data_IF_256119134250
#
_entry.id   IF_256119134250
#
_cell.length_a   1.000
_cell.length_b   1.000
_cell.length_c   1.000
_cell.angle_alpha   90.00
_cell.angle_beta   90.00
_cell.angle_gamma   90.00
#
_symmetry.space_group_name_H-M   'P 1'
#
loop_
_entity.id
_entity.type
_entity.pdbx_description
1 polymer ?
#
# COMPACT_ATOMS: atom_id res chain seq x y z
N UNK A 1 -21.34 -60.86 -46.80
CA UNK A 1 -21.07 -59.38 -46.71
C UNK A 1 -21.44 -58.09 -45.87
N UNK A 2 -21.50 -57.29 -45.11
CA UNK A 2 -21.75 -56.43 -44.60
C UNK A 2 -22.28 -56.46 -42.96
N UNK A 3 -22.00 -56.39 -42.15
CA UNK A 3 -22.20 -55.71 -40.82
C UNK A 3 -21.06 -55.35 -40.10
N UNK A 4 -20.15 -54.45 -40.54
CA UNK A 4 -19.23 -54.25 -39.36
C UNK A 4 -19.24 -53.00 -39.21
N UNK A 5 -19.73 -51.57 -39.93
CA UNK A 5 -20.09 -50.48 -39.76
C UNK A 5 -20.29 -49.58 -38.37
N UNK A 6 -21.25 -50.09 -38.06
CA UNK A 6 -21.48 -48.99 -36.94
C UNK A 6 -20.99 -49.30 -35.48
N UNK A 7 -20.44 -49.82 -35.23
CA UNK A 7 -19.35 -50.02 -33.86
C UNK A 7 -18.19 -49.19 -33.65
N UNK A 8 -17.91 -48.06 -34.87
CA UNK A 8 -16.92 -47.13 -34.81
C UNK A 8 -17.12 -45.94 -33.93
N UNK A 9 -18.77 -45.90 -34.84
CA UNK A 9 -19.37 -44.33 -34.54
C UNK A 9 -19.72 -43.79 -32.70
N UNK A 10 -19.75 -45.46 -32.47
CA UNK A 10 -20.72 -44.74 -30.81
C UNK A 10 -19.64 -44.87 -29.95
N UNK A 11 -18.28 -45.55 -30.11
CA UNK A 11 -17.20 -45.32 -29.42
C UNK A 11 -16.10 -44.02 -29.47
N UNK A 12 -16.65 -43.49 -31.19
CA UNK A 12 -16.08 -41.89 -31.68
C UNK A 12 -17.19 -41.07 -30.34
N UNK A 13 -17.92 -41.17 -30.69
CA UNK A 13 -19.09 -40.19 -29.43
C UNK A 13 -19.00 -40.05 -28.21
N UNK A 14 -18.71 -41.71 -27.66
CA UNK A 14 -18.62 -41.47 -26.61
C UNK A 14 -16.99 -41.24 -25.83
N UNK A 15 -15.77 -41.22 -26.79
CA UNK A 15 -14.57 -40.29 -26.59
C UNK A 15 -14.55 -38.79 -26.95
N UNK A 16 -15.63 -37.93 -27.89
CA UNK A 16 -15.75 -36.90 -27.80
C UNK A 16 -16.67 -36.16 -26.71
N UNK A 17 -17.57 -37.00 -26.07
CA UNK A 17 -18.08 -36.56 -24.69
C UNK A 17 -17.13 -36.71 -23.48
N UNK A 18 -16.63 -37.89 -23.70
CA UNK A 18 -15.50 -38.08 -22.72
C UNK A 18 -14.42 -36.77 -22.64
N UNK A 19 -14.52 -36.38 -23.78
CA UNK A 19 -13.13 -34.72 -24.21
C UNK A 19 -13.72 -33.87 -23.89
N UNK A 20 -15.11 -33.57 -23.65
CA UNK A 20 -16.10 -32.69 -23.85
C UNK A 20 -16.34 -32.40 -22.17
N UNK A 21 -16.30 -33.56 -21.47
CA UNK A 21 -16.71 -33.55 -20.05
C UNK A 21 -15.08 -32.93 -19.95
N UNK A 22 -14.02 -33.89 -19.95
CA UNK A 22 -12.46 -33.39 -19.25
C UNK A 22 -11.94 -31.20 -19.44
N UNK A 23 -12.33 -31.20 -20.72
CA UNK A 23 -12.48 -29.83 -21.14
C UNK A 23 -13.31 -28.86 -20.26
N UNK A 24 -14.94 -29.23 -19.95
CA UNK A 24 -15.55 -28.66 -19.14
C UNK A 24 -14.60 -28.71 -17.27
N UNK A 25 -14.14 -29.65 -16.82
CA UNK A 25 -13.22 -29.99 -15.89
C UNK A 25 -12.41 -28.58 -15.58
N UNK A 26 -11.48 -28.90 -16.43
CA UNK A 26 -10.15 -28.18 -17.08
C UNK A 26 -10.95 -26.99 -17.19
N UNK A 27 -12.08 -26.07 -17.19
CA UNK A 27 -12.59 -24.99 -17.29
C UNK A 27 -12.97 -24.42 -16.02
N UNK A 28 -13.59 -25.20 -15.69
CA UNK A 28 -14.35 -24.71 -13.85
C UNK A 28 -12.77 -24.89 -12.83
N UNK A 29 -12.14 -25.58 -12.73
CA UNK A 29 -10.65 -25.67 -12.10
C UNK A 29 -10.01 -24.48 -12.35
N UNK A 30 -9.96 -24.37 -13.84
CA UNK A 30 -9.24 -22.87 -14.27
C UNK A 30 -9.98 -21.39 -13.24
N UNK A 31 -11.04 -21.66 -13.90
CA UNK A 31 -12.64 -19.84 -13.06
C UNK A 31 -11.88 -20.44 -11.18
N UNK A 32 -11.88 -21.68 -10.75
CA UNK A 32 -11.54 -21.62 -9.02
C UNK A 32 -10.34 -21.31 -8.92
N UNK A 33 -9.52 -21.74 -9.85
CA UNK A 33 -7.71 -20.98 -9.60
C UNK A 33 -7.74 -19.49 -9.61
N UNK A 34 -8.48 -18.77 -10.65
CA UNK A 34 -8.58 -17.49 -11.22
C UNK A 34 -9.08 -17.23 -9.91
N UNK A 35 -10.59 -16.97 -9.33
CA UNK A 35 -11.17 -16.49 -8.42
C UNK A 35 -10.61 -17.06 -7.25
N UNK A 36 -9.89 -17.70 -6.89
CA UNK A 36 -8.48 -18.02 -5.22
C UNK A 36 -7.46 -16.89 -6.14
N UNK A 37 -6.84 -16.97 -6.79
CA UNK A 37 -6.19 -15.80 -7.24
C UNK A 37 -6.25 -14.38 -6.79
N UNK A 38 -7.50 -13.84 -7.46
CA UNK A 38 -8.00 -12.79 -6.86
C UNK A 38 -8.23 -12.35 -5.81
N UNK A 39 -8.91 -13.55 -4.90
CA UNK A 39 -9.56 -13.12 -3.86
C UNK A 39 -8.03 -13.32 -2.89
N UNK A 40 -6.84 -14.04 -3.21
CA UNK A 40 -5.35 -14.01 -2.70
C UNK A 40 -5.00 -12.65 -2.83
N UNK A 41 -4.92 -11.93 -3.71
CA UNK A 41 -4.65 -11.05 -4.84
C UNK A 41 -5.35 -9.58 -4.12
N UNK A 42 -6.84 -9.85 -3.59
CA UNK A 42 -7.55 -8.83 -2.87
C UNK A 42 -7.27 -8.85 -1.37
N UNK A 43 -6.93 -10.01 -0.64
CA UNK A 43 -6.39 -10.10 0.84
C UNK A 43 -5.19 -11.09 1.54
N UNK A 44 -3.98 -10.36 0.34
CA UNK A 44 -2.41 -11.24 0.81
C UNK A 44 -2.67 -11.04 2.32
N UNK A 45 -2.10 -12.44 2.93
CA UNK A 45 -1.40 -12.45 4.07
C UNK A 45 -0.54 -11.22 4.63
N UNK A 46 -0.03 -10.81 4.03
CA UNK A 46 0.92 -9.83 4.12
C UNK A 46 0.79 -8.39 2.90
N UNK A 47 -0.47 -7.58 3.84
CA UNK A 47 -0.90 -6.40 3.05
C UNK A 47 -0.31 -4.91 3.55
N UNK A 48 0.65 -5.05 5.17
CA UNK A 48 0.66 -4.21 5.91
C UNK A 48 0.97 -2.97 5.11
N UNK A 49 1.21 -1.75 4.99
CA UNK A 49 1.83 -0.79 5.25
C UNK A 49 1.96 0.06 6.80
N UNK A 50 2.84 0.54 7.20
CA UNK A 50 3.02 1.18 8.37
C UNK A 50 4.14 2.78 7.94
N UNK A 51 3.48 3.94 8.23
CA UNK A 51 3.63 5.02 8.37
C UNK A 51 4.44 5.44 9.52
N UNK A 52 5.73 6.10 9.55
CA UNK A 52 6.64 6.71 10.38
C UNK A 52 6.79 8.72 10.23
N UNK A 53 7.17 9.27 11.00
CA UNK A 53 7.97 10.51 10.94
C UNK A 53 9.29 10.14 12.00
N UNK A 54 10.13 11.11 11.14
CA UNK A 54 11.07 11.72 12.20
C UNK A 54 11.67 12.88 11.82
N UNK A 55 12.34 13.60 12.92
CA UNK A 55 12.82 15.06 12.36
C UNK A 55 14.14 15.19 12.28
N UNK A 56 14.53 15.64 11.26
CA UNK A 56 16.35 16.05 11.25
C UNK A 56 15.96 17.24 10.40
N UNK A 57 16.19 18.62 11.88
CA UNK A 57 15.82 19.78 11.92
C UNK A 57 16.25 20.14 13.34
N UNK A 58 16.99 21.82 12.91
CA UNK A 58 17.80 22.45 13.91
C UNK A 58 16.07 22.76 14.47
N UNK A 59 16.40 23.49 15.83
CA UNK A 59 15.58 24.14 16.90
C UNK A 59 14.08 24.88 16.65
N UNK A 60 14.08 25.45 15.27
CA UNK A 60 13.28 26.24 14.83
C UNK A 60 11.82 25.78 13.98
N UNK A 61 11.11 24.75 13.98
CA UNK A 61 9.67 24.48 14.02
C UNK A 61 9.02 23.20 14.84
N UNK A 62 8.29 24.38 15.68
CA UNK A 62 7.48 23.63 16.49
C UNK A 62 5.96 22.55 15.72
N UNK A 63 6.44 21.63 15.58
CA UNK A 63 5.26 20.76 15.72
C UNK A 63 3.82 20.85 16.01
N UNK A 64 2.63 20.58 15.79
CA UNK A 64 1.63 21.47 16.38
C UNK A 64 0.94 19.55 16.50
N UNK A 65 0.41 19.40 14.94
CA UNK A 65 0.14 18.30 14.41
C UNK A 65 0.23 17.24 12.97
N UNK A 66 0.35 16.68 12.87
CA UNK A 66 -0.10 16.08 11.68
C UNK A 66 -1.27 15.02 11.06
N UNK A 67 -1.65 15.44 9.93
CA UNK A 67 -2.70 14.65 9.06
C UNK A 67 -2.87 13.79 7.78
N UNK A 68 -3.04 12.47 8.11
CA UNK A 68 -2.22 11.50 6.76
C UNK A 68 -3.14 11.41 6.22
N UNK A 69 -3.41 11.34 4.71
CA UNK A 69 -4.33 11.04 4.15
C UNK A 69 -3.87 10.23 3.07
N UNK A 70 -4.64 8.81 2.88
CA UNK A 70 -3.78 7.61 2.08
C UNK A 70 -5.47 7.60 0.97
N UNK A 71 -4.59 7.52 -0.51
CA UNK A 71 -5.66 7.39 -1.50
C UNK A 71 -6.22 8.48 -1.27
N UNK A 72 -6.48 10.04 -0.94
CA UNK A 72 -7.64 10.83 -0.59
C UNK A 72 -8.67 10.46 0.83
N UNK A 73 -8.63 9.64 1.35
CA UNK A 73 -8.85 9.14 2.33
C UNK A 73 -7.83 9.49 3.93
N UNK A 74 -8.58 10.22 5.02
CA UNK A 74 -8.24 10.61 6.08
C UNK A 74 -8.10 9.24 7.04
N UNK A 75 -6.44 8.97 7.33
CA UNK A 75 -5.88 8.01 7.88
C UNK A 75 -5.56 8.07 9.26
N UNK A 76 -5.14 9.05 9.48
CA UNK A 76 -4.55 9.62 10.81
C UNK A 76 -4.92 11.24 11.11
N UNK A 77 -5.00 11.58 12.27
CA UNK A 77 -4.41 12.64 12.40
C UNK A 77 -4.66 13.12 14.35
N UNK A 78 -2.84 13.76 14.36
CA UNK A 78 -2.34 13.61 15.86
C UNK A 78 -1.82 14.84 15.78
N UNK A 79 -2.50 15.21 17.17
CA UNK A 79 -1.56 16.18 18.06
C UNK A 79 -0.88 15.95 19.08
N UNK A 80 0.52 16.69 18.83
CA UNK A 80 1.56 16.98 19.43
C UNK A 80 1.57 17.36 20.60
N UNK A 81 2.34 16.97 21.73
CA UNK A 81 2.74 17.43 22.74
C UNK A 81 4.37 18.08 22.86
N UNK A 82 4.76 19.15 23.59
CA UNK A 82 6.28 20.12 23.51
C UNK A 82 6.71 18.67 23.75
N UNK A 83 6.93 17.65 24.76
CA UNK A 83 7.54 16.38 24.84
C UNK A 83 7.68 15.46 23.90
N UNK A 84 6.71 15.16 23.07
CA UNK A 84 7.02 13.94 21.67
C UNK A 84 7.62 15.03 21.09
N UNK A 85 7.64 16.27 20.26
CA UNK A 85 8.32 16.98 19.49
C UNK A 85 9.78 16.80 20.00
N UNK A 86 9.92 17.57 21.13
CA UNK A 86 11.17 17.44 22.07
C UNK A 86 11.93 15.74 21.88
N UNK A 87 11.13 14.51 21.97
CA UNK A 87 11.81 13.06 21.41
C UNK A 87 12.20 13.16 20.26
N UNK A 88 10.91 13.83 19.16
CA UNK A 88 11.57 13.55 17.88
C UNK A 88 12.04 14.65 17.14
N UNK A 89 12.87 15.38 17.86
CA UNK A 89 14.17 16.26 17.61
C UNK A 89 15.27 15.61 18.15
N UNK A 90 15.27 14.90 18.86
CA UNK A 90 16.57 13.81 19.92
C UNK A 90 16.10 12.56 18.87
N UNK A 91 16.38 12.55 17.55
CA UNK A 91 16.16 11.41 17.11
C UNK A 91 15.26 10.05 17.14
N UNK A 92 13.97 10.80 17.67
CA UNK A 92 13.09 9.72 18.02
C UNK A 92 11.82 9.84 16.55
N UNK A 93 11.68 8.51 16.56
CA UNK A 93 10.71 8.05 15.60
C UNK A 93 9.54 7.33 15.76
N UNK A 94 8.19 8.21 15.18
CA UNK A 94 6.93 7.72 15.38
C UNK A 94 5.99 7.05 14.68
N UNK A 95 5.30 5.95 15.01
CA UNK A 95 4.43 5.28 13.99
C UNK A 95 3.31 6.02 14.19
N UNK A 96 2.83 6.97 12.99
CA UNK A 96 1.83 7.61 12.82
C UNK A 96 0.58 6.63 12.47
N UNK A 97 0.82 5.54 11.52
CA UNK A 97 -0.16 4.90 10.24
C UNK A 97 0.01 3.65 10.81
N UNK A 98 -0.61 2.35 10.86
CA UNK A 98 -0.60 0.86 10.79
C UNK A 98 -1.98 0.71 10.07
N UNK A 99 -1.68 0.31 8.59
CA UNK A 99 -2.61 -0.41 7.76
C UNK A 99 -2.73 -1.30 6.85
N UNK A 100 -4.14 -1.90 5.89
CA UNK A 100 -3.69 -2.59 5.14
C UNK A 100 -3.63 -1.95 3.48
N UNK A 101 -3.17 -2.09 3.07
CA UNK A 101 -3.17 -1.82 1.45
C UNK A 101 -2.97 -2.35 0.11
N UNK A 102 -3.72 -2.05 -0.79
CA UNK A 102 -3.83 -3.41 -1.83
C UNK A 102 -2.63 -3.07 -2.45
N UNK A 103 -2.09 -4.16 -3.37
CA UNK A 103 -1.64 -4.28 -4.33
C UNK A 103 -1.36 -3.25 -5.41
N UNK A 104 -0.85 -2.28 -5.56
CA UNK A 104 -1.19 -1.16 -7.02
C UNK A 104 -0.19 0.04 -6.53
N UNK A 105 -0.56 1.16 -6.85
CA UNK A 105 -0.06 2.43 -7.36
C UNK A 105 -1.17 3.65 -5.92
N UNK A 106 -0.52 3.98 -5.15
CA UNK A 106 -1.13 4.47 -4.04
C UNK A 106 -0.38 5.64 -3.73
N UNK A 107 -1.27 6.57 -3.05
CA UNK A 107 -1.51 8.14 -2.69
C UNK A 107 -0.83 8.73 -1.49
N UNK A 108 -0.27 9.18 -0.30
CA UNK A 108 -0.07 9.63 0.49
C UNK A 108 0.00 11.14 0.70
N UNK A 109 -0.56 11.21 1.12
CA UNK A 109 -0.61 12.92 1.73
C UNK A 109 -0.41 13.56 3.43
N UNK A 110 0.60 13.83 3.43
CA UNK A 110 0.56 14.49 5.24
C UNK A 110 0.84 16.17 5.09
N UNK A 111 0.16 16.15 5.90
CA UNK A 111 -0.25 17.73 6.16
C UNK A 111 0.53 18.39 7.37
N UNK A 112 1.32 19.07 7.87
CA UNK A 112 2.21 19.27 8.64
C UNK A 112 1.86 20.49 8.92
N UNK A 113 1.39 21.02 10.50
CA UNK A 113 1.14 22.12 10.82
C UNK A 113 1.87 22.53 12.49
N UNK A 114 2.10 23.66 12.52
CA UNK A 114 2.98 24.13 13.06
C UNK A 114 3.24 25.65 13.20
N UNK A 115 4.12 26.23 14.02
CA UNK A 115 5.14 27.57 14.50
C UNK A 115 6.38 27.62 13.89
N UNK A 116 6.64 28.37 13.02
CA UNK A 116 8.05 28.77 12.51
C UNK A 116 8.54 29.78 13.08
N UNK A 117 9.76 30.22 12.76
CA UNK A 117 10.17 31.18 13.62
C UNK A 117 9.87 32.57 13.82
N UNK A 118 9.41 33.38 14.27
CA UNK A 118 8.72 34.40 14.79
C UNK A 118 7.21 34.21 15.25
N UNK A 119 6.78 32.95 15.47
CA UNK A 119 5.40 32.62 15.73
C UNK A 119 4.46 32.55 14.63
N UNK A 120 5.25 32.53 13.70
CA UNK A 120 4.12 32.16 12.40
C UNK A 120 3.25 30.78 12.36
N UNK A 121 2.22 30.81 12.36
CA UNK A 121 1.68 29.94 11.85
C UNK A 121 2.03 29.15 10.46
N UNK A 122 2.59 28.07 10.31
CA UNK A 122 3.35 27.31 8.96
C UNK A 122 2.57 25.91 9.27
N UNK A 123 2.09 25.85 7.60
CA UNK A 123 1.44 24.49 7.15
C UNK A 123 1.82 24.09 6.08
N UNK A 124 2.50 23.11 5.47
CA UNK A 124 2.99 22.53 4.56
C UNK A 124 2.54 21.12 4.43
N UNK A 125 2.10 20.75 2.94
CA UNK A 125 2.00 19.86 3.04
C UNK A 125 3.20 18.83 1.73
N UNK A 126 3.23 17.82 1.64
CA UNK A 126 3.50 16.26 1.54
C UNK A 126 2.82 15.10 0.56
N UNK A 127 3.23 14.98 -0.42
CA UNK A 127 2.72 14.09 -1.58
C UNK A 127 3.77 12.98 -1.77
N UNK A 128 3.57 11.71 -1.54
CA UNK A 128 4.08 10.70 -2.28
C UNK A 128 3.37 9.94 -2.81
N UNK A 129 3.52 9.53 -4.09
CA UNK A 129 3.18 8.49 -5.08
C UNK A 129 4.09 6.91 -4.48
N UNK A 130 3.36 5.63 -4.44
CA UNK A 130 4.36 5.26 -4.14
C UNK A 130 3.57 3.54 -4.32
N UNK A 131 4.17 2.60 -5.23
CA UNK A 131 4.26 1.13 -5.42
C UNK A 131 4.13 0.02 -4.31
N UNK A 132 3.03 -0.11 -3.82
CA UNK A 132 3.01 -1.24 -2.77
C UNK A 132 2.62 -2.64 -3.99
N UNK A 133 3.50 -3.35 -3.35
CA UNK A 133 3.98 -5.18 -3.71
C UNK A 133 3.49 -5.28 -2.77
N UNK A 134 3.19 -6.98 -2.89
CA UNK A 134 3.37 -7.91 -1.90
C UNK A 134 4.37 -7.99 -0.73
N UNK A 135 3.76 -7.74 0.16
CA UNK A 135 4.81 -8.27 1.35
C UNK A 135 4.22 -7.04 2.50
N UNK A 136 5.19 -6.53 3.49
CA UNK A 136 5.18 -5.32 4.48
C UNK A 136 5.80 -4.36 3.73
N UNK A 137 5.22 -2.67 3.86
CA UNK A 137 5.80 -1.30 3.15
C UNK A 137 6.05 -0.39 4.72
N UNK A 138 7.40 -0.50 4.44
CA UNK A 138 7.55 0.98 5.41
C UNK A 138 8.03 2.22 5.10
N UNK A 139 6.85 3.30 5.29
CA UNK A 139 7.14 4.65 4.81
C UNK A 139 7.74 5.53 5.98
N UNK A 140 8.79 6.38 5.79
CA UNK A 140 9.55 7.25 6.44
C UNK A 140 9.14 8.66 6.12
N UNK A 141 8.76 9.44 6.70
CA UNK A 141 8.29 10.75 6.50
C UNK A 141 9.30 11.79 7.46
N UNK A 142 10.84 12.18 7.36
CA UNK A 142 11.45 12.89 7.81
C UNK A 142 10.93 14.41 7.23
N UNK A 143 11.09 15.24 8.29
CA UNK A 143 10.91 16.37 8.25
C UNK A 143 12.17 17.06 8.26
N UNK A 144 12.50 18.03 7.54
CA UNK A 144 14.30 18.70 7.49
C UNK A 144 13.55 19.98 6.66
N UNK A 145 14.51 20.83 7.16
CA UNK A 145 14.44 22.30 6.59
C UNK A 145 16.05 22.66 6.13
N UNK A 146 15.20 22.84 4.58
CA UNK A 146 16.14 23.10 3.63
C UNK A 146 15.81 25.04 3.82
N UNK A 147 16.83 25.41 4.08
CA UNK A 147 16.90 27.18 4.11
C UNK A 147 16.85 27.92 2.69
N UNK A 148 17.09 26.86 1.77
CA UNK A 148 17.07 27.69 0.13
C UNK A 148 16.06 27.15 -0.36
N UNK A 149 14.70 26.10 -0.02
CA UNK A 149 13.76 25.77 -0.81
C UNK A 149 12.74 25.78 -0.21
N UNK A 150 12.52 25.44 0.91
CA UNK A 150 10.78 25.62 1.78
C UNK A 150 10.34 24.69 1.63
N UNK A 151 10.98 23.61 0.88
CA UNK A 151 9.97 22.05 1.10
C UNK A 151 10.47 21.04 1.78
N UNK A 152 9.63 19.51 2.32
CA UNK A 152 10.30 18.44 3.05
C UNK A 152 10.62 18.15 2.18
N UNK A 153 12.44 16.85 2.15
CA UNK A 153 12.33 15.89 1.43
C UNK A 153 12.00 15.00 2.46
N UNK A 154 10.71 14.01 1.60
CA UNK A 154 10.40 12.86 1.68
C UNK A 154 11.74 11.75 1.55
N UNK A 155 11.98 11.19 2.21
CA UNK A 155 12.97 10.35 1.91
C UNK A 155 12.39 9.02 2.58
N UNK A 156 12.00 8.64 1.08
CA UNK A 156 10.94 6.58 1.22
C UNK A 156 12.33 5.77 1.39
N UNK A 157 13.05 5.67 2.38
CA UNK A 157 14.06 4.44 2.59
C UNK A 157 12.96 3.13 2.56
N UNK A 158 12.78 2.21 1.59
CA UNK A 158 12.13 -0.04 1.72
C UNK A 158 13.38 -0.28 2.56
N UNK A 159 12.96 -0.53 3.90
CA UNK A 159 13.37 -1.53 5.05
C UNK A 159 13.11 -2.83 4.17
N UNK A 160 13.79 -3.60 3.40
CA UNK A 160 13.43 -5.27 3.03
C UNK A 160 13.87 -6.07 4.44
#
# INVERSE_FOLDING_TARGET
MGNAESVGDANSLATLDQETQSLKKAVLELNKELFLLEEELLYPANTQVAIFVSMDIGEYFALDSIQLTLDGKDVSNYLYTEREVDALHRGGVQQLYVGNLKVGEHELVAIFTGKGPHDRDYKRGATLQFAKNIGSKYVELTISDQEKRLQPEFVVRNWD
#
